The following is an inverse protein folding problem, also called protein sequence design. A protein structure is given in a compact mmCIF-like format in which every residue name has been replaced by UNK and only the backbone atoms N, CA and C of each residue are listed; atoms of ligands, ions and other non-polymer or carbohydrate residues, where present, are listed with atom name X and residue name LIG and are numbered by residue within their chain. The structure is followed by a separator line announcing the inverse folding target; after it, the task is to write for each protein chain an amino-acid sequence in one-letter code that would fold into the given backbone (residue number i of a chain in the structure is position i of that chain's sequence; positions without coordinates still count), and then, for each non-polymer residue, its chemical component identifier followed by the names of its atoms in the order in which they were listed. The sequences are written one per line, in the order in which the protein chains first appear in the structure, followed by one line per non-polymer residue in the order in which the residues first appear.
data_IF_267916680959
#
_entry.id   IF_267916680959
#
_cell.length_a   1.000
_cell.length_b   1.000
_cell.length_c   1.000
_cell.angle_alpha   90.00
_cell.angle_beta   90.00
_cell.angle_gamma   90.00
#
_symmetry.space_group_name_H-M   'P 1'
#
loop_
_entity.id
_entity.type
_entity.pdbx_description
1 polymer ?
#
# COMPACT_ATOMS: atom_id res chain seq x y z
N UNK A 1 -16.43 -16.09 -1.37
CA UNK A 1 -15.01 -15.54 -1.74
C UNK A 1 -14.00 -15.88 -0.53
N UNK A 2 -12.94 -16.75 -0.67
CA UNK A 2 -12.14 -17.28 0.43
C UNK A 2 -11.14 -15.85 0.48
N UNK A 3 -10.47 -16.35 2.07
CA UNK A 3 -9.79 -15.31 2.23
C UNK A 3 -8.07 -14.84 1.17
N UNK A 4 -8.15 -15.49 0.69
CA UNK A 4 -6.80 -15.26 -0.10
C UNK A 4 -7.56 -14.35 -1.39
N UNK A 5 -8.83 -14.88 -1.76
CA UNK A 5 -9.07 -14.11 -2.89
C UNK A 5 -9.31 -12.28 -2.93
N UNK A 6 -8.89 -11.97 -1.56
CA UNK A 6 -9.45 -10.87 -0.81
C UNK A 6 -7.98 -10.09 -0.67
N UNK A 7 -6.84 -10.94 -0.37
CA UNK A 7 -5.72 -10.73 -0.33
C UNK A 7 -4.93 -10.33 -1.72
N UNK A 8 -5.43 -10.99 -2.40
CA UNK A 8 -4.60 -11.18 -4.03
C UNK A 8 -5.18 -9.48 -4.63
N UNK A 9 -6.22 -9.26 -4.38
CA UNK A 9 -7.11 -8.10 -4.94
C UNK A 9 -6.09 -6.78 -4.20
N UNK A 10 -6.36 -6.46 -3.08
CA UNK A 10 -5.70 -5.45 -2.65
C UNK A 10 -4.14 -5.64 -2.99
N UNK A 11 -3.61 -6.20 -2.87
CA UNK A 11 -2.14 -6.93 -3.55
C UNK A 11 -1.69 -6.42 -5.15
N UNK A 12 -3.03 -6.25 -5.99
CA UNK A 12 -3.25 -6.03 -7.27
C UNK A 12 -3.67 -4.13 -7.13
N UNK A 13 -4.40 -3.45 -6.61
CA UNK A 13 -4.81 -2.47 -6.30
C UNK A 13 -3.61 -1.52 -5.61
N UNK A 14 -2.63 -1.52 -5.06
CA UNK A 14 -1.63 -1.03 -4.61
C UNK A 14 -0.32 -1.40 -5.52
N UNK A 15 -0.42 -2.30 -6.32
CA UNK A 15 0.77 -2.64 -7.24
C UNK A 15 0.03 -2.06 -8.51
N UNK A 16 -1.09 -1.59 -8.81
CA UNK A 16 -1.51 -0.41 -9.97
C UNK A 16 -1.04 0.74 -9.63
N UNK A 17 -1.64 1.10 -8.09
CA UNK A 17 -1.29 2.71 -7.94
C UNK A 17 0.10 2.80 -7.58
N UNK A 18 1.08 2.25 -7.24
CA UNK A 18 2.49 2.15 -7.45
C UNK A 18 2.51 2.35 -8.99
N UNK A 19 2.62 2.16 -10.17
CA UNK A 19 2.72 1.83 -11.16
C UNK A 19 2.34 2.95 -11.59
N UNK A 20 1.16 3.34 -11.23
CA UNK A 20 0.38 4.75 -12.15
C UNK A 20 0.94 6.33 -11.45
N UNK A 21 1.49 6.12 -10.18
CA UNK A 21 2.59 7.08 -9.31
C UNK A 21 3.73 7.26 -10.36
N UNK A 22 4.26 6.20 -10.68
CA UNK A 22 5.49 5.99 -11.15
C UNK A 22 5.46 6.45 -12.40
N UNK A 23 4.67 5.89 -13.33
CA UNK A 23 4.79 6.45 -14.97
C UNK A 23 4.49 7.65 -14.67
N UNK A 24 3.10 8.74 -14.65
CA UNK A 24 2.90 9.95 -14.46
C UNK A 24 3.98 10.84 -13.84
N UNK A 25 4.91 10.02 -12.72
CA UNK A 25 5.95 11.01 -12.43
C UNK A 25 6.83 10.79 -12.79
N UNK A 26 7.13 9.89 -13.80
CA UNK A 26 8.43 9.76 -14.59
C UNK A 26 7.85 10.18 -15.79
N UNK A 27 6.87 10.51 -16.69
CA UNK A 27 6.57 10.86 -17.48
C UNK A 27 6.68 12.71 -17.64
N UNK A 28 6.37 13.17 -16.14
CA UNK A 28 5.85 14.59 -16.10
C UNK A 28 4.52 14.56 -16.14
N UNK A 29 3.62 14.60 -16.29
CA UNK A 29 2.20 14.29 -16.68
C UNK A 29 1.63 14.39 -15.47
N UNK A 30 0.47 14.33 -15.46
CA UNK A 30 -0.92 13.78 -14.62
C UNK A 30 -2.21 13.54 -15.23
N UNK A 31 -2.01 12.85 -16.09
CA UNK A 31 -3.69 13.04 -17.06
C UNK A 31 -4.68 11.89 -15.87
N UNK A 32 -4.27 11.27 -15.22
CA UNK A 32 -4.88 10.59 -14.47
C UNK A 32 -5.27 11.23 -12.86
N UNK A 33 -4.95 12.20 -12.79
CA UNK A 33 -5.22 13.00 -11.45
C UNK A 33 -4.54 12.78 -10.84
N UNK A 34 -4.32 11.16 -10.74
CA UNK A 34 -3.13 10.77 -9.37
C UNK A 34 -2.34 11.82 -8.33
N UNK A 35 -1.47 12.39 -9.46
CA UNK A 35 -0.13 13.00 -8.97
C UNK A 35 -0.84 14.98 -8.43
N UNK A 36 -2.32 15.10 -8.16
CA UNK A 36 -2.66 16.37 -7.76
C UNK A 36 -2.71 16.19 -6.07
N UNK A 37 -2.28 16.79 -5.42
CA UNK A 37 -2.02 17.20 -3.76
C UNK A 37 -3.57 16.56 -3.30
N UNK A 38 -4.68 17.04 -3.69
CA UNK A 38 -5.70 16.24 -2.79
C UNK A 38 -5.86 14.62 -2.97
N UNK A 39 -5.73 14.55 -4.30
CA UNK A 39 -5.37 12.93 -4.47
C UNK A 39 -4.76 12.49 -3.78
N UNK A 40 -3.63 12.85 -3.65
CA UNK A 40 -2.34 12.20 -2.79
C UNK A 40 -2.83 12.27 -1.30
N UNK A 41 -3.08 13.25 -0.82
CA UNK A 41 -3.56 13.54 0.68
C UNK A 41 -4.85 12.46 0.71
N UNK A 42 -5.79 12.36 0.09
CA UNK A 42 -6.98 11.44 0.06
C UNK A 42 -6.54 9.95 0.23
N UNK A 43 -5.36 9.40 -0.97
CA UNK A 43 -5.23 8.54 -0.62
C UNK A 43 -4.07 7.92 0.23
N UNK A 44 -3.26 8.93 0.68
CA UNK A 44 -2.21 9.04 1.96
C UNK A 44 -3.26 8.21 3.43
N UNK A 45 -4.46 9.47 3.30
CA UNK A 45 -5.18 9.47 4.42
C UNK A 45 -6.12 8.57 4.98
N UNK A 46 -6.68 8.44 3.70
CA UNK A 46 -7.90 7.75 3.94
C UNK A 46 -7.73 5.85 3.53
N UNK A 47 -6.39 5.72 2.54
CA UNK A 47 -6.62 4.28 2.26
C UNK A 47 -5.01 3.58 3.39
N UNK A 48 -3.98 4.41 2.68
CA UNK A 48 -2.56 4.06 2.91
C UNK A 48 -2.04 4.02 4.38
N UNK A 49 -2.68 4.88 5.23
CA UNK A 49 -2.33 4.84 6.44
C UNK A 49 -3.07 4.06 7.03
N UNK A 50 -4.53 3.82 6.93
CA UNK A 50 -5.44 2.44 7.72
C UNK A 50 -5.47 1.37 7.50
N UNK A 51 -4.66 1.11 5.95
CA UNK A 51 -3.90 -0.41 5.57
C UNK A 51 -2.60 -0.66 6.37
N UNK A 52 -1.89 0.53 6.63
CA UNK A 52 -0.27 0.03 7.24
C UNK A 52 -0.87 -0.11 9.22
N UNK A 53 -1.59 0.33 9.74
CA UNK A 53 -2.16 0.37 10.83
C UNK A 53 -2.68 -1.17 10.97
N UNK A 54 -3.66 -1.14 10.16
CA UNK A 54 -3.84 -2.48 9.69
C UNK A 54 -3.04 -4.16 9.65
N UNK A 55 -2.25 -3.80 8.43
CA UNK A 55 -1.09 -4.51 8.30
C UNK A 55 -0.11 -5.19 9.45
N UNK A 56 0.37 -4.07 10.35
CA UNK A 56 0.93 -4.05 11.27
C UNK A 56 0.47 -4.72 12.77
N UNK A 57 -0.79 -4.08 12.94
CA UNK A 57 -1.44 -5.01 13.84
C UNK A 57 -1.44 -6.43 13.84
N UNK A 58 -1.74 -6.98 12.56
CA UNK A 58 -1.79 -8.05 11.84
C UNK A 58 -0.54 -8.78 12.43
N UNK A 59 0.25 -8.18 11.94
CA UNK A 59 2.04 -8.69 11.59
C UNK A 59 2.26 -9.11 13.49
N UNK A 60 2.04 -7.95 14.20
CA UNK A 60 2.28 -8.19 16.26
C UNK A 60 1.64 -9.09 16.34
N UNK A 61 0.49 -8.87 16.11
CA UNK A 61 -0.50 -10.27 16.84
C UNK A 61 0.30 -11.86 16.34
N UNK A 62 0.65 -11.71 15.30
CA UNK A 62 1.39 -13.02 14.54
C UNK A 62 2.42 -13.05 15.22
N UNK A 63 3.06 -12.26 15.84
CA UNK A 63 4.87 -12.31 15.50
C UNK A 63 4.66 -13.54 16.74
N UNK A 64 4.59 -13.18 17.70
CA UNK A 64 4.62 -14.42 19.26
C UNK A 64 4.26 -16.04 18.93
N UNK A 65 3.31 -16.18 17.66
CA UNK A 65 2.82 -17.24 17.24
C UNK A 65 3.30 -18.53 16.34
N UNK A 66 4.04 -19.08 16.90
CA UNK A 66 4.80 -20.12 15.91
C UNK A 66 3.80 -21.13 15.06
N UNK A 67 2.40 -21.24 14.99
CA UNK A 67 1.51 -21.84 14.53
C UNK A 67 1.92 -21.91 12.98
N UNK A 68 1.75 -22.82 12.16
CA UNK A 68 1.70 -22.78 10.35
C UNK A 68 0.65 -22.00 10.15
N UNK A 69 -0.38 -21.08 10.78
CA UNK A 69 -1.35 -20.29 10.40
C UNK A 69 -0.55 -18.77 10.60
N UNK A 70 0.01 -18.72 11.36
CA UNK A 70 0.61 -17.71 12.00
C UNK A 70 1.95 -17.36 11.05
N UNK A 71 2.70 -18.19 10.66
CA UNK A 71 3.71 -17.91 9.46
C UNK A 71 2.88 -17.92 7.99
N UNK A 72 2.02 -18.55 7.87
CA UNK A 72 1.25 -18.90 6.49
C UNK A 72 1.02 -17.08 6.21
N UNK A 73 0.46 -16.95 7.54
CA UNK A 73 -0.58 -15.51 7.38
C UNK A 73 0.54 -13.74 7.26
N UNK A 74 2.15 -14.44 7.91
CA UNK A 74 2.60 -13.46 7.59
C UNK A 74 3.15 -13.47 6.60
N UNK A 75 3.68 -15.07 6.08
CA UNK A 75 4.35 -15.17 4.20
C UNK A 75 2.70 -14.65 3.07
N UNK A 76 1.85 -14.42 3.72
CA UNK A 76 0.90 -13.74 2.78
C UNK A 76 1.22 -12.45 2.87
N UNK A 77 1.23 -11.74 3.91
CA UNK A 77 1.54 -10.16 3.94
C UNK A 77 2.72 -9.28 3.88
N UNK A 78 3.54 -10.37 3.61
CA UNK A 78 5.27 -9.45 3.49
C UNK A 78 5.21 -8.78 2.32
N UNK A 79 4.14 -8.94 1.04
CA UNK A 79 4.27 -8.94 -0.48
C UNK A 79 3.35 -7.71 0.20
N UNK A 80 2.29 -7.33 0.82
CA UNK A 80 0.78 -6.76 0.56
C UNK A 80 2.34 -5.21 1.23
N UNK A 81 2.93 -5.77 2.40
CA UNK A 81 3.28 -4.74 3.03
C UNK A 81 4.75 -3.89 2.66
N UNK A 82 5.71 -4.96 1.57
CA UNK A 82 6.40 -4.11 1.07
C UNK A 82 5.98 -3.17 -0.41
N UNK A 83 4.66 -3.22 -0.84
CA UNK A 83 4.27 -2.50 -1.98
C UNK A 83 3.46 -1.39 -0.99
N UNK A 84 2.83 -1.46 -0.02
CA UNK A 84 2.39 -0.43 0.94
C UNK A 84 3.48 0.66 1.53
N UNK A 85 4.26 0.22 1.76
CA UNK A 85 5.41 1.28 2.42
C UNK A 85 6.10 2.39 1.30
N UNK A 86 6.09 1.03 -0.41
CA UNK A 86 6.55 1.87 -1.53
C UNK A 86 5.57 2.38 -1.94
N UNK A 87 4.39 2.29 -1.78
CA UNK A 87 3.17 3.58 -2.40
C UNK A 87 3.31 4.64 -1.46
N UNK A 88 3.61 4.15 0.14
CA UNK A 88 3.47 5.35 1.41
C UNK A 88 4.82 6.40 0.94
N UNK A 89 5.89 6.39 0.69
CA UNK A 89 7.09 6.67 0.57
C UNK A 89 6.96 7.65 -0.67
N UNK A 90 6.60 7.09 -1.97
CA UNK A 90 5.84 7.30 -3.41
C UNK A 90 5.32 8.90 -2.76
N UNK A 91 4.11 8.96 -2.14
CA UNK A 91 2.90 10.21 -1.83
C UNK A 91 3.66 11.01 -1.31
N UNK A 92 4.23 10.79 -0.04
CA UNK A 92 5.09 11.71 0.76
C UNK A 92 5.77 12.37 0.19
N UNK A 93 6.93 11.64 -0.79
CA UNK A 93 8.04 12.43 -1.58
C UNK A 93 7.35 13.03 -2.57
N UNK A 94 5.99 13.01 -3.28
CA UNK A 94 5.37 13.82 -4.23
C UNK A 94 4.76 15.18 -3.35
N UNK A 95 4.18 15.09 -1.89
CA UNK A 95 4.21 15.98 -1.08
C UNK A 95 4.67 16.64 -0.53
N UNK A 96 5.71 16.02 -0.27
CA UNK A 96 6.85 16.92 0.37
C UNK A 96 7.70 18.14 -0.89
N UNK A 97 7.76 17.76 -2.24
CA UNK A 97 7.70 18.51 -3.24
C UNK A 97 6.71 19.55 -3.43
N UNK A 98 5.24 19.63 -3.29
CA UNK A 98 3.98 20.24 -3.23
C UNK A 98 4.11 21.54 -2.56
N UNK A 99 5.17 20.86 -1.39
CA UNK A 99 5.09 22.32 0.22
C UNK A 99 6.29 23.34 -0.15
#
# INVERSE_FOLDING_TARGET
MSSLGIKLQVLSALNLYRFVLITESTGNTNYTGVLSEKNLQKAYNEWLLPLRTLVTGIVAANQKDYNQLALDTQCALNPLELVLYRCIELVEEKLKRAA
#
